data_IF_681145282869
#
_entry.id   IF_681145282869
#
_cell.length_a   1.000
_cell.length_b   1.000
_cell.length_c   1.000
_cell.angle_alpha   90.00
_cell.angle_beta   90.00
_cell.angle_gamma   90.00
#
_symmetry.space_group_name_H-M   'P 1'
#
loop_
_entity.id
_entity.type
_entity.pdbx_description
1 polymer ?
#
# COMPACT_ATOMS: atom_id res chain seq x y z
N UNK A 1 -7.34 -31.75 8.63
CA UNK A 1 -6.16 -30.83 10.15
C UNK A 1 -5.05 -31.51 9.27
N UNK A 2 -4.35 -30.45 8.44
CA UNK A 2 -2.99 -30.30 8.00
C UNK A 2 -2.03 -30.64 8.90
N UNK A 3 -0.90 -31.56 8.64
CA UNK A 3 -0.16 -32.11 9.74
C UNK A 3 1.27 -31.14 9.64
N UNK A 4 1.62 -30.63 10.88
CA UNK A 4 2.70 -29.40 10.70
C UNK A 4 3.94 -29.47 9.87
N UNK A 5 3.84 -31.09 9.10
CA UNK A 5 4.73 -30.92 8.87
C UNK A 5 4.48 -30.60 7.39
N UNK A 6 3.52 -30.46 6.78
CA UNK A 6 3.10 -30.10 5.22
C UNK A 6 2.68 -28.03 5.15
N UNK A 7 2.74 -27.54 6.21
CA UNK A 7 2.45 -26.09 6.38
C UNK A 7 4.03 -25.88 6.23
N UNK A 8 5.13 -26.16 6.87
CA UNK A 8 6.83 -26.17 6.66
C UNK A 8 7.01 -26.41 5.42
N UNK A 9 6.63 -27.36 4.44
CA UNK A 9 7.03 -27.75 2.85
C UNK A 9 6.44 -27.05 2.40
N UNK A 10 5.17 -26.09 2.82
CA UNK A 10 4.35 -25.67 1.73
C UNK A 10 5.22 -24.33 1.64
N UNK A 11 5.33 -23.39 3.25
CA UNK A 11 6.53 -22.03 3.06
C UNK A 11 7.24 -21.89 2.47
N UNK A 12 8.34 -23.05 2.55
CA UNK A 12 9.56 -23.85 1.64
C UNK A 12 9.44 -23.59 0.27
N UNK A 13 8.51 -24.35 -0.28
CA UNK A 13 8.23 -24.39 -1.69
C UNK A 13 7.68 -23.04 -2.46
N UNK A 14 6.46 -21.98 -1.79
CA UNK A 14 6.35 -20.46 -1.89
C UNK A 14 7.34 -19.80 -1.54
N UNK A 15 8.26 -20.03 -1.13
CA UNK A 15 9.94 -18.62 -0.72
C UNK A 15 10.34 -19.07 -1.92
N UNK A 16 10.63 -20.49 -2.20
CA UNK A 16 11.60 -21.20 -3.31
C UNK A 16 10.94 -20.50 -4.50
N UNK A 17 9.63 -20.69 -4.83
CA UNK A 17 8.88 -20.21 -5.88
C UNK A 17 8.98 -18.46 -5.94
N UNK A 18 8.72 -18.17 -4.71
CA UNK A 18 8.93 -15.84 -4.79
C UNK A 18 10.43 -15.84 -5.03
N UNK A 19 11.51 -16.83 -4.33
CA UNK A 19 13.24 -16.18 -4.69
C UNK A 19 13.32 -16.35 -6.02
N UNK A 20 12.58 -17.68 -7.16
CA UNK A 20 12.85 -17.69 -8.57
C UNK A 20 11.38 -16.72 -8.95
N UNK A 21 10.83 -16.01 -8.85
CA UNK A 21 10.36 -14.91 -9.56
C UNK A 21 10.87 -13.43 -9.49
N UNK A 22 11.46 -13.46 -7.78
CA UNK A 22 12.61 -12.59 -8.10
C UNK A 22 13.75 -12.27 -8.94
N UNK A 23 14.61 -13.53 -8.73
CA UNK A 23 15.14 -13.76 -9.59
C UNK A 23 15.79 -13.49 -11.42
N UNK A 24 14.42 -13.84 -11.65
CA UNK A 24 14.01 -13.78 -13.17
C UNK A 24 13.90 -12.66 -13.96
N UNK A 25 15.75 -12.29 -14.76
CA UNK A 25 15.78 -10.79 -15.14
C UNK A 25 15.20 -11.14 -17.23
N UNK A 26 14.83 -12.37 -17.38
CA UNK A 26 14.11 -12.57 -18.71
C UNK A 26 12.80 -12.56 -18.75
N UNK A 27 12.06 -12.91 -17.61
CA UNK A 27 10.42 -12.84 -17.55
C UNK A 27 10.23 -14.53 -17.83
N UNK A 28 10.55 -15.40 -18.78
CA UNK A 28 10.55 -16.39 -19.29
C UNK A 28 9.90 -17.78 -18.49
N UNK A 29 10.68 -17.31 -17.69
CA UNK A 29 10.19 -18.49 -16.18
C UNK A 29 8.90 -18.19 -15.69
N UNK A 30 9.10 -16.97 -15.23
CA UNK A 30 8.42 -16.38 -14.34
C UNK A 30 6.61 -16.56 -15.73
N UNK A 31 6.71 -16.16 -16.85
CA UNK A 31 6.13 -16.62 -17.96
C UNK A 31 4.89 -18.04 -17.41
N UNK A 32 6.21 -19.01 -17.39
CA UNK A 32 5.48 -20.61 -17.14
C UNK A 32 4.94 -20.65 -16.33
N UNK A 33 5.60 -20.55 -14.77
CA UNK A 33 4.65 -20.17 -13.75
C UNK A 33 3.48 -19.60 -13.71
N UNK A 34 3.58 -18.59 -14.02
CA UNK A 34 2.23 -17.61 -14.03
C UNK A 34 1.23 -18.82 -14.88
N UNK A 35 1.46 -19.35 -15.87
CA UNK A 35 0.63 -20.00 -17.09
C UNK A 35 0.25 -21.34 -16.05
N UNK A 36 0.98 -22.25 -15.43
CA UNK A 36 1.41 -23.45 -14.74
C UNK A 36 -0.17 -22.82 -13.10
N UNK A 37 0.23 -21.62 -12.41
CA UNK A 37 -0.94 -21.43 -11.29
C UNK A 37 -1.74 -20.83 -12.57
N UNK A 38 -2.04 -20.46 -13.04
CA UNK A 38 -3.33 -20.38 -14.16
C UNK A 38 -4.16 -21.30 -13.94
N UNK A 39 -3.52 -22.11 -14.83
CA UNK A 39 -4.35 -23.47 -15.05
C UNK A 39 -4.55 -24.40 -14.34
N UNK A 40 -3.56 -24.55 -12.58
CA UNK A 40 -3.81 -24.72 -11.27
C UNK A 40 -5.18 -24.25 -11.05
N UNK A 41 -5.47 -22.73 -10.27
CA UNK A 41 -6.76 -22.10 -10.02
C UNK A 41 -7.77 -22.13 -10.99
N UNK A 42 -7.99 -22.50 -12.41
CA UNK A 42 -9.26 -23.13 -13.36
C UNK A 42 -9.22 -24.51 -12.90
N UNK A 43 -8.08 -25.72 -12.82
CA UNK A 43 -8.71 -27.24 -12.64
C UNK A 43 -9.62 -27.50 -11.28
N UNK A 44 -8.59 -26.41 -10.39
CA UNK A 44 -9.29 -26.54 -8.91
C UNK A 44 -10.29 -25.21 -8.65
N UNK A 45 -11.74 -25.02 -9.60
CA UNK A 45 -12.09 -23.79 -9.71
C UNK A 45 -12.01 -22.98 -8.40
N UNK A 46 -10.65 -22.70 -8.36
CA UNK A 46 -10.57 -21.60 -7.37
C UNK A 46 -10.79 -22.09 -6.16
N UNK A 47 -10.71 -23.25 -5.87
CA UNK A 47 -10.50 -23.77 -4.04
C UNK A 47 -9.38 -24.12 -3.56
N UNK A 48 -8.49 -22.57 -3.65
CA UNK A 48 -7.38 -22.74 -3.38
C UNK A 48 -6.82 -21.67 -1.72
N UNK A 49 -5.70 -22.08 -1.61
CA UNK A 49 -5.32 -21.14 -0.39
C UNK A 49 -4.52 -20.09 -0.89
N UNK A 50 -4.63 -18.79 -0.24
CA UNK A 50 -3.98 -17.68 -0.07
C UNK A 50 -2.70 -17.22 -0.89
N UNK A 51 -2.17 -18.30 0.25
CA UNK A 51 -0.53 -18.33 -0.04
C UNK A 51 -0.20 -18.44 -1.91
N UNK A 52 -0.82 -19.43 -2.86
CA UNK A 52 -0.76 -19.24 -4.09
C UNK A 52 -0.96 -18.55 -4.75
N UNK A 53 -1.89 -17.37 -4.44
CA UNK A 53 -2.05 -16.23 -4.67
C UNK A 53 -0.89 -15.11 -4.50
N UNK A 54 -0.29 -15.05 -2.81
CA UNK A 54 0.88 -14.49 -2.40
C UNK A 54 1.65 -14.55 -3.12
N UNK A 55 2.53 -16.00 -4.26
CA UNK A 55 3.08 -15.79 -5.01
C UNK A 55 3.53 -14.90 -5.89
N UNK A 56 1.88 -14.39 -6.42
CA UNK A 56 2.20 -13.15 -7.60
C UNK A 56 2.91 -11.81 -7.20
N UNK A 57 2.72 -11.64 -5.68
CA UNK A 57 3.21 -10.12 -4.52
C UNK A 57 4.67 -10.48 -5.04
N UNK A 58 5.38 -11.43 -5.62
CA UNK A 58 7.07 -11.58 -5.08
C UNK A 58 7.30 -11.06 -6.47
N UNK A 59 6.42 -11.05 -7.78
CA UNK A 59 7.01 -10.43 -9.19
C UNK A 59 7.10 -8.88 -9.58
N UNK A 60 8.51 -9.14 -9.40
CA UNK A 60 8.89 -7.53 -9.93
C UNK A 60 8.28 -7.12 -11.10
N UNK A 61 7.32 -6.89 -12.02
CA UNK A 61 7.00 -6.25 -13.10
C UNK A 61 6.72 -5.08 -12.71
N UNK A 62 8.11 -4.13 -12.90
CA UNK A 62 8.29 -3.34 -13.30
C UNK A 62 7.83 -2.49 -14.35
N UNK A 63 7.07 -1.60 -14.19
CA UNK A 63 6.63 -0.44 -15.21
C UNK A 63 8.33 -0.18 -15.79
N UNK A 64 8.55 -0.48 -17.19
CA UNK A 64 9.75 0.22 -17.98
C UNK A 64 9.86 1.71 -17.77
N UNK A 65 9.86 2.30 -16.58
CA UNK A 65 10.60 3.22 -16.79
C UNK A 65 12.01 2.93 -17.80
N UNK A 66 12.14 4.17 -18.62
CA UNK A 66 14.03 3.52 -19.68
C UNK A 66 14.50 3.13 -18.02
N UNK A 67 15.15 2.64 -18.07
CA UNK A 67 16.05 1.87 -17.06
C UNK A 67 17.00 3.45 -17.19
N UNK A 68 16.84 4.37 -15.89
CA UNK A 68 17.83 5.25 -15.51
C UNK A 68 19.04 4.00 -15.31
N UNK A 69 19.73 4.36 -16.18
CA UNK A 69 21.23 3.75 -16.11
C UNK A 69 22.31 4.71 -15.40
N UNK A 70 22.06 3.59 -14.20
CA UNK A 70 23.14 4.12 -13.49
C UNK A 70 24.47 4.19 -13.99
N UNK A 71 25.18 5.50 -14.56
CA UNK A 71 26.25 6.41 -14.79
C UNK A 71 26.84 4.94 -15.44
N UNK A 72 27.04 4.21 -16.28
CA UNK A 72 27.78 3.46 -16.71
C UNK A 72 29.19 4.43 -16.59
N UNK A 73 29.77 3.50 -15.62
CA UNK A 73 31.29 4.23 -15.23
C UNK A 73 32.07 4.85 -16.38
N UNK A 74 32.61 5.80 -16.51
CA UNK A 74 33.27 6.47 -18.08
C UNK A 74 34.40 5.57 -18.16
N UNK A 75 33.53 4.32 -19.42
CA UNK A 75 34.87 3.59 -19.82
C UNK A 75 36.10 4.51 -20.23
N UNK A 76 37.23 4.10 -19.33
CA UNK A 76 38.64 4.70 -19.55
C UNK A 76 38.78 4.53 -21.17
N UNK A 77 39.16 5.73 -21.83
CA UNK A 77 39.60 5.27 -23.41
C UNK A 77 40.75 4.71 -23.31
N UNK A 78 40.84 3.60 -24.51
CA UNK A 78 41.75 3.03 -24.37
C UNK A 78 42.57 3.31 -24.93
N UNK A 79 44.02 3.46 -23.76
CA UNK A 79 45.56 4.27 -24.67
C UNK A 79 45.96 3.22 -25.47
N UNK A 80 45.39 3.91 -26.69
CA UNK A 80 45.84 3.74 -28.06
C UNK A 80 47.61 3.52 -28.61
N UNK A 81 48.15 4.21 -27.52
CA UNK A 81 49.68 4.59 -27.14
C UNK A 81 50.31 3.36 -26.42
N UNK A 82 49.71 2.69 -25.82
CA UNK A 82 50.48 0.96 -25.54
C UNK A 82 50.31 0.00 -26.81
N UNK A 83 49.47 -0.01 -27.51
CA UNK A 83 49.77 -0.85 -28.60
C UNK A 83 50.27 -0.15 -30.22
N UNK A 84 51.26 -1.25 -30.42
CA UNK A 84 51.78 -0.71 -31.39
C UNK A 84 50.96 -0.68 -32.77
N UNK A 85 49.96 -0.54 -32.57
CA UNK A 85 48.52 -0.81 -34.17
C UNK A 85 49.34 -0.02 -35.21
N UNK A 86 49.00 -0.49 -36.32
CA UNK A 86 49.56 -0.02 -37.67
C UNK A 86 48.13 1.68 -37.89
N UNK A 87 48.51 2.13 -38.57
CA UNK A 87 47.49 3.35 -39.04
C UNK A 87 46.10 2.57 -39.73
N UNK A 88 46.11 1.47 -40.13
CA UNK A 88 45.30 0.85 -41.07
C UNK A 88 44.19 -0.10 -39.79
N UNK A 89 45.14 -0.64 -38.89
CA UNK A 89 44.36 -1.24 -37.67
C UNK A 89 43.67 -0.44 -36.65
N UNK A 90 44.24 0.76 -36.72
CA UNK A 90 43.38 1.84 -36.00
C UNK A 90 42.26 2.10 -36.43
N UNK A 91 42.05 2.23 -37.56
CA UNK A 91 40.58 3.05 -38.54
C UNK A 91 40.12 1.57 -37.90
N UNK A 92 39.94 -0.19 -38.78
CA UNK A 92 39.22 -0.84 -38.85
C UNK A 92 38.92 -1.36 -37.18
N UNK A 93 39.82 -1.03 -36.12
CA UNK A 93 39.37 -1.18 -34.79
C UNK A 93 38.54 -0.36 -33.90
N UNK A 94 38.86 1.09 -34.77
CA UNK A 94 37.05 1.87 -34.45
C UNK A 94 36.06 1.58 -34.77
N UNK A 95 36.23 1.09 -36.57
CA UNK A 95 34.81 0.72 -37.45
C UNK A 95 34.32 -0.63 -36.52
N UNK A 96 35.22 -1.28 -36.19
CA UNK A 96 34.76 -2.89 -35.23
C UNK A 96 34.24 -2.40 -33.74
N UNK A 97 34.35 -1.62 -33.02
CA UNK A 97 33.96 -0.81 -32.28
C UNK A 97 32.75 -0.18 -31.96
N UNK A 98 32.72 0.79 -33.39
CA UNK A 98 31.06 1.08 -33.70
C UNK A 98 30.19 0.54 -33.96
N UNK A 99 30.33 -0.55 -34.89
CA UNK A 99 29.74 -1.48 -34.96
C UNK A 99 29.22 -2.44 -33.98
N UNK A 100 30.00 -3.00 -33.15
CA UNK A 100 29.93 -3.65 -31.54
C UNK A 100 28.71 -3.10 -30.55
N UNK A 101 29.29 -1.68 -30.78
CA UNK A 101 28.46 -0.83 -30.21
C UNK A 101 26.89 -0.70 -30.98
N UNK A 102 26.75 -0.22 -32.08
CA UNK A 102 25.58 -0.35 -32.56
C UNK A 102 24.51 -2.01 -32.69
N UNK A 103 25.32 -3.06 -32.84
CA UNK A 103 24.57 -4.35 -32.44
C UNK A 103 24.44 -4.46 -31.51
N UNK A 104 25.41 -4.04 -29.83
CA UNK A 104 25.06 -3.96 -28.67
C UNK A 104 23.65 -3.49 -28.05
N UNK A 105 23.30 -1.92 -28.83
CA UNK A 105 22.53 -1.04 -28.73
C UNK A 105 20.92 -1.85 -29.48
N UNK A 106 21.01 -2.61 -30.57
CA UNK A 106 20.31 -3.28 -31.28
C UNK A 106 19.34 -4.74 -30.71
N UNK A 107 20.97 -4.94 -30.08
CA UNK A 107 20.24 -6.45 -28.84
C UNK A 107 19.64 -6.24 -27.78
N UNK A 108 20.20 -5.15 -27.10
CA UNK A 108 19.69 -4.46 -26.02
C UNK A 108 17.91 -4.12 -25.96
N UNK A 109 17.65 -3.52 -27.25
CA UNK A 109 16.25 -2.63 -27.97
C UNK A 109 15.02 -4.03 -28.24
N UNK A 110 15.99 -5.07 -29.12
CA UNK A 110 14.95 -6.27 -29.03
C UNK A 110 15.18 -7.04 -27.87
N UNK A 111 15.70 -7.15 -26.84
CA UNK A 111 15.43 -7.61 -25.54
C UNK A 111 14.31 -7.03 -24.34
N UNK A 112 14.74 -5.50 -24.73
CA UNK A 112 13.74 -4.70 -24.22
C UNK A 112 12.04 -5.20 -24.52
N UNK A 113 12.13 -5.38 -25.81
CA UNK A 113 10.72 -5.15 -26.71
C UNK A 113 10.20 -6.20 -26.19
N UNK A 114 10.90 -7.42 -26.19
CA UNK A 114 10.68 -9.06 -25.84
C UNK A 114 10.24 -9.06 -24.54
N UNK A 115 10.58 -7.85 -23.90
CA UNK A 115 10.68 -8.43 -22.33
C UNK A 115 8.84 -7.50 -21.68
N UNK A 116 9.19 -6.38 -23.01
CA UNK A 116 7.71 -5.61 -23.17
C UNK A 116 6.35 -6.65 -23.09
N UNK A 117 6.96 -7.36 -24.41
CA UNK A 117 5.63 -8.79 -24.59
C UNK A 117 5.57 -9.22 -23.59
N UNK A 118 6.52 -10.11 -22.96
CA UNK A 118 6.54 -11.14 -21.89
C UNK A 118 5.07 -10.25 -20.79
N UNK A 119 5.58 -9.47 -20.44
CA UNK A 119 5.55 -8.24 -18.94
C UNK A 119 3.83 -8.31 -19.25
N UNK A 120 3.46 -8.11 -20.62
CA UNK A 120 2.13 -7.47 -21.12
C UNK A 120 1.11 -8.86 -20.51
N UNK A 121 2.14 -10.05 -21.26
CA UNK A 121 0.95 -11.48 -21.76
C UNK A 121 1.02 -11.76 -20.17
N UNK A 122 1.66 -11.74 -18.89
CA UNK A 122 1.63 -12.12 -17.66
C UNK A 122 0.81 -11.19 -16.82
N UNK A 123 0.80 -9.84 -17.38
CA UNK A 123 -0.17 -9.22 -16.61
C UNK A 123 -1.68 -9.38 -16.87
N UNK A 124 -2.11 -9.25 -18.44
CA UNK A 124 -3.45 -10.23 -19.22
C UNK A 124 -4.03 -11.34 -18.12
N UNK A 125 -2.64 -12.12 -18.34
CA UNK A 125 -2.89 -13.35 -17.31
C UNK A 125 -3.46 -13.41 -15.93
N UNK A 126 -2.57 -12.37 -15.34
CA UNK A 126 -2.82 -12.39 -13.56
C UNK A 126 -4.37 -11.64 -13.43
N UNK A 127 -5.03 -10.35 -14.45
CA UNK A 127 -5.56 -10.00 -14.33
C UNK A 127 -6.85 -10.26 -14.09
N UNK A 128 -6.70 -11.28 -15.89
CA UNK A 128 -8.12 -12.21 -16.24
C UNK A 128 -8.09 -13.06 -14.81
N UNK A 129 -7.45 -13.76 -14.36
CA UNK A 129 -7.46 -14.74 -12.85
C UNK A 129 -8.16 -13.85 -11.75
N UNK A 130 -7.73 -12.88 -11.56
CA UNK A 130 -8.24 -11.54 -10.49
C UNK A 130 -9.80 -11.15 -10.71
N UNK A 131 -9.83 -10.86 -11.69
CA UNK A 131 -11.10 -10.16 -12.75
C UNK A 131 -12.43 -11.76 -12.22
N UNK A 132 -11.57 -12.75 -12.84
CA UNK A 132 -12.71 -14.24 -12.56
C UNK A 132 -12.81 -14.47 -11.46
N UNK A 133 -12.28 -14.21 -10.28
CA UNK A 133 -12.54 -14.06 -9.24
C UNK A 133 -13.16 -13.12 -8.24
N UNK A 134 -13.11 -12.32 -8.62
CA UNK A 134 -14.39 -10.87 -8.47
C UNK A 134 -15.46 -11.05 -8.83
N UNK A 135 -14.90 -11.25 -10.27
CA UNK A 135 -16.91 -11.85 -10.57
C UNK A 135 -17.91 -13.02 -10.56
N UNK A 136 -16.58 -13.75 -9.75
CA UNK A 136 -17.56 -15.65 -8.82
C UNK A 136 -18.42 -15.04 -7.44
N UNK A 137 -17.78 -13.94 -6.98
CA UNK A 137 -18.05 -13.60 -5.63
C UNK A 137 -17.59 -15.12 -4.53
N UNK A 138 -17.12 -15.83 -5.32
CA UNK A 138 -16.87 -17.61 -4.47
C UNK A 138 -15.70 -17.74 -3.41
N UNK A 139 -14.92 -16.70 -2.78
CA UNK A 139 -14.08 -16.92 -2.14
C UNK A 139 -14.06 -15.59 -1.09
N UNK A 140 -14.82 -15.36 -0.07
CA UNK A 140 -14.25 -13.78 0.77
C UNK A 140 -12.75 -14.25 1.44
N UNK A 141 -12.18 -15.56 1.69
CA UNK A 141 -11.26 -15.69 1.78
C UNK A 141 -9.79 -15.19 0.89
N UNK A 142 -9.86 -15.14 -0.32
CA UNK A 142 -9.45 -15.44 -1.55
C UNK A 142 -9.00 -13.30 -1.66
N UNK A 143 -10.41 -12.82 -1.19
CA UNK A 143 -10.38 -11.41 -1.31
C UNK A 143 -9.02 -10.34 -1.64
N UNK A 144 -8.75 -10.48 0.29
CA UNK A 144 -7.21 -10.01 0.78
C UNK A 144 -6.40 -9.84 -0.13
N UNK A 145 -5.85 -11.64 -0.89
CA UNK A 145 -4.81 -11.66 -1.51
C UNK A 145 -5.06 -10.98 -3.25
N UNK A 146 -6.30 -11.31 -3.59
CA UNK A 146 -6.49 -10.91 -4.95
C UNK A 146 -6.64 -8.89 -4.96
N UNK A 147 -6.89 -8.47 -4.05
CA UNK A 147 -6.98 -6.96 -3.73
C UNK A 147 -5.55 -6.52 -3.42
N UNK A 148 -4.94 -7.03 -2.55
CA UNK A 148 -3.31 -7.25 -2.30
C UNK A 148 -2.31 -6.72 -3.47
N UNK A 149 -2.58 -7.89 -4.54
CA UNK A 149 -2.19 -8.14 -5.76
C UNK A 149 -2.74 -6.65 -6.96
N UNK A 150 -3.58 -6.60 -7.06
CA UNK A 150 -4.43 -5.63 -7.63
C UNK A 150 -3.52 -4.07 -7.53
N UNK A 151 -3.31 -4.19 -5.79
CA UNK A 151 -3.09 -2.94 -5.76
C UNK A 151 -1.55 -2.58 -5.94
N UNK A 152 -0.47 -3.64 -5.76
CA UNK A 152 0.68 -3.86 -6.48
C UNK A 152 0.81 -3.46 -8.05
N UNK A 153 -0.46 -3.92 -8.84
CA UNK A 153 0.27 -3.86 -10.10
C UNK A 153 -0.81 -2.86 -11.14
N UNK A 154 -1.76 -2.16 -9.68
CA UNK A 154 -2.65 -0.97 -10.39
C UNK A 154 -2.14 -0.40 -11.08
N UNK A 155 -0.80 0.11 -11.34
CA UNK A 155 -0.25 1.08 -12.45
C UNK A 155 -0.30 0.38 -13.96
N UNK A 156 -0.37 -0.51 -14.38
CA UNK A 156 -0.54 -1.82 -15.00
C UNK A 156 -1.52 -1.84 -15.79
N UNK A 157 -3.17 -1.61 -15.10
CA UNK A 157 -4.00 -1.70 -15.53
C UNK A 157 -4.79 -0.62 -16.68
N UNK A 158 -4.92 -1.00 -17.72
CA UNK A 158 -5.60 -0.06 -18.56
C UNK A 158 -6.79 0.66 -17.96
N UNK A 159 -6.97 2.04 -18.29
CA UNK A 159 -7.59 3.79 -17.52
C UNK A 159 -9.30 2.96 -17.76
N UNK A 160 -9.30 1.77 -19.32
CA UNK A 160 -10.44 1.74 -19.40
C UNK A 160 -11.54 0.72 -18.22
N UNK A 161 -10.87 -0.10 -17.73
CA UNK A 161 -11.29 -0.73 -16.77
C UNK A 161 -11.58 -0.35 -15.59
N UNK A 162 -11.08 1.13 -15.08
CA UNK A 162 -10.78 1.63 -13.49
C UNK A 162 -12.12 1.81 -12.62
N UNK A 163 -12.90 2.25 -13.93
CA UNK A 163 -14.38 2.92 -13.77
C UNK A 163 -15.31 1.80 -12.96
N UNK A 164 -15.24 0.60 -13.99
CA UNK A 164 -16.02 -0.50 -13.40
C UNK A 164 -15.06 -0.91 -12.68
N UNK A 165 -14.62 -1.12 -11.87
CA UNK A 165 -13.23 -1.92 -10.86
C UNK A 165 -14.10 -1.38 -9.94
N UNK A 166 -13.83 0.36 -9.62
CA UNK A 166 -13.99 0.67 -8.74
C UNK A 166 -15.39 0.76 -8.43
N UNK A 167 -16.86 1.28 -9.31
CA UNK A 167 -17.93 0.27 -9.29
C UNK A 167 -18.03 -0.85 -8.60
N UNK A 168 -17.61 -1.76 -8.91
CA UNK A 168 -17.76 -3.11 -8.76
C UNK A 168 -17.31 -3.32 -7.12
N UNK A 169 -16.42 -2.64 -6.92
CA UNK A 169 -15.71 -2.41 -5.15
C UNK A 169 -16.74 -2.04 -4.41
N UNK A 170 -17.28 -0.37 -4.75
CA UNK A 170 -18.01 0.62 -3.97
C UNK A 170 -19.76 -0.69 -4.12
N UNK A 171 -20.12 -1.41 -5.35
CA UNK A 171 -21.04 -2.04 -5.30
C UNK A 171 -21.16 -3.10 -3.69
N UNK A 172 -20.04 -3.92 -3.49
CA UNK A 172 -19.55 -4.80 -2.49
C UNK A 172 -19.14 -3.84 -1.49
N UNK A 173 -18.47 -3.51 -1.36
CA UNK A 173 -18.29 -2.58 0.19
C UNK A 173 -19.69 -1.92 0.76
N UNK A 174 -20.73 -1.64 -0.42
CA UNK A 174 -22.19 -0.76 0.12
C UNK A 174 -23.21 -2.07 0.47
N UNK A 175 -23.11 -3.47 0.04
CA UNK A 175 -24.11 -4.02 0.03
C UNK A 175 -23.25 -5.17 1.84
N UNK A 176 -24.65 -4.53 2.39
CA UNK A 176 -24.15 -5.73 3.88
C UNK A 176 -24.48 -7.01 3.33
N UNK A 177 -25.13 -8.17 2.58
CA UNK A 177 -25.44 -9.28 2.36
C UNK A 177 -24.07 -10.31 2.13
N UNK A 178 -22.96 -9.20 1.77
CA UNK A 178 -21.75 -9.65 1.09
C UNK A 178 -20.65 -10.88 1.89
N UNK A 179 -21.20 -10.62 3.67
CA UNK A 179 -20.16 -11.77 4.50
C UNK A 179 -19.03 -11.35 4.70
N UNK A 180 -18.38 -9.94 3.84
CA UNK A 180 -17.00 -9.79 3.49
C UNK A 180 -16.40 -9.02 5.12
N UNK A 181 -15.31 -9.93 5.14
CA UNK A 181 -14.65 -9.60 6.72
C UNK A 181 -14.05 -8.00 5.97
N UNK A 182 -14.20 -7.64 7.58
CA UNK A 182 -13.90 -6.27 7.60
C UNK A 182 -12.22 -6.26 7.16
N UNK A 183 -11.24 -7.22 7.67
CA UNK A 183 -9.82 -7.40 6.58
C UNK A 183 -10.09 -7.08 5.16
N UNK A 184 -11.10 -7.80 4.71
CA UNK A 184 -11.34 -7.80 3.01
C UNK A 184 -12.03 -6.52 2.77
N UNK A 185 -12.81 -5.99 3.18
CA UNK A 185 -13.21 -4.07 3.25
C UNK A 185 -11.89 -3.42 3.44
N UNK A 186 -10.96 -3.31 4.01
CA UNK A 186 -9.78 -2.66 4.10
C UNK A 186 -8.72 -2.86 2.98
N UNK A 187 -8.42 -4.11 2.86
CA UNK A 187 -7.84 -4.52 1.95
C UNK A 187 -8.63 -3.96 0.48
N UNK A 188 -9.93 -3.88 -0.09
CA UNK A 188 -10.40 -3.48 -1.53
C UNK A 188 -10.67 -1.71 -1.61
N UNK A 189 -10.57 -0.94 0.01
CA UNK A 189 -10.23 0.42 0.10
C UNK A 189 -8.91 0.71 -0.13
N UNK A 190 -7.99 0.17 0.05
CA UNK A 190 -6.42 -0.16 -0.55
C UNK A 190 -6.43 -0.27 -2.02
N UNK A 191 -6.93 -0.62 -2.53
CA UNK A 191 -6.97 -0.63 -3.73
C UNK A 191 -7.42 0.15 -4.58
N UNK A 192 -8.59 0.60 -4.18
CA UNK A 192 -9.74 1.65 -4.71
C UNK A 192 -8.27 2.77 -4.40
N UNK A 193 -7.75 3.53 -3.20
CA UNK A 193 -6.75 3.99 -3.27
C UNK A 193 -5.29 4.31 -3.63
N UNK A 194 -5.30 3.01 -3.96
CA UNK A 194 -4.05 2.98 -4.49
C UNK A 194 -3.93 2.85 -6.10
N UNK A 195 -5.10 2.80 -7.20
CA UNK A 195 -5.63 3.14 -8.18
C UNK A 195 -5.72 4.78 -8.08
N UNK A 196 -6.32 5.04 -7.11
CA UNK A 196 -6.80 6.72 -7.66
C UNK A 196 -5.66 7.63 -7.17
N UNK A 197 -4.51 7.46 -6.03
CA UNK A 197 -3.78 8.33 -5.58
C UNK A 197 -2.53 7.92 -7.17
N UNK A 198 -2.19 7.10 -7.52
CA UNK A 198 -1.27 6.77 -8.74
C UNK A 198 -1.82 7.27 -10.27
N UNK A 199 -2.88 7.37 -10.54
CA UNK A 199 -3.25 7.83 -11.85
C UNK A 199 -4.66 9.27 -11.57
N UNK A 200 -3.15 9.73 -11.13
CA UNK A 200 -3.50 11.60 -11.10
C UNK A 200 -4.60 11.79 -12.30
N UNK A 201 -5.57 11.15 -13.16
CA UNK A 201 -5.67 11.77 -14.44
C UNK A 201 -7.11 11.32 -14.18
N UNK A 202 -7.72 10.67 -13.49
CA UNK A 202 -8.72 10.24 -13.10
C UNK A 202 -10.11 11.22 -12.76
N UNK A 203 -10.00 12.35 -12.82
CA UNK A 203 -11.03 13.65 -12.75
C UNK A 203 -12.12 13.07 -12.23
N UNK A 204 -12.89 11.88 -12.77
CA UNK A 204 -14.61 11.53 -12.94
C UNK A 204 -14.64 10.63 -11.98
N UNK A 205 -14.24 10.59 -10.86
CA UNK A 205 -14.53 9.72 -9.79
C UNK A 205 -14.51 10.53 -8.34
N UNK A 206 -15.46 10.34 -8.02
CA UNK A 206 -15.97 11.21 -6.81
C UNK A 206 -15.21 10.43 -5.71
N UNK A 207 -14.62 10.48 -5.04
CA UNK A 207 -13.99 9.61 -3.48
C UNK A 207 -14.83 9.86 -2.13
N UNK A 208 -15.88 10.60 -2.17
CA UNK A 208 -16.70 11.11 -1.56
C UNK A 208 -17.44 9.47 -0.65
N UNK A 209 -17.62 8.89 -1.30
CA UNK A 209 -18.56 7.63 -1.13
C UNK A 209 -17.53 6.91 -0.19
N UNK A 210 -16.31 6.71 -0.64
CA UNK A 210 -15.27 5.72 0.07
C UNK A 210 -14.99 6.83 1.49
N UNK A 211 -14.55 7.88 1.20
CA UNK A 211 -14.58 8.09 2.92
C UNK A 211 -15.50 8.58 4.20
N UNK A 212 -16.61 7.69 3.37
CA UNK A 212 -18.05 7.77 4.36
C UNK A 212 -17.97 6.32 4.86
N UNK A 213 -17.75 5.03 3.83
CA UNK A 213 -17.23 4.03 3.75
C UNK A 213 -16.03 3.37 4.66
N UNK A 214 -15.31 4.74 4.32
CA UNK A 214 -13.84 4.22 5.44
C UNK A 214 -14.55 4.74 7.07
N UNK A 215 -14.69 5.92 7.31
CA UNK A 215 -15.50 6.01 8.49
C UNK A 215 -16.22 5.63 8.78
N UNK A 216 -17.23 4.61 8.30
CA UNK A 216 -18.19 4.00 9.18
C UNK A 216 -17.25 2.46 9.40
N UNK A 217 -16.37 2.33 8.86
CA UNK A 217 -15.59 0.81 9.19
C UNK A 217 -14.59 1.05 10.38
N UNK A 218 -14.52 1.87 10.90
CA UNK A 218 -13.63 2.30 12.02
C UNK A 218 -14.51 2.22 13.15
N UNK A 219 -16.09 2.53 13.11
CA UNK A 219 -16.29 2.16 14.43
C UNK A 219 -17.16 1.10 15.24
N UNK A 220 -16.83 0.35 14.05
CA UNK A 220 -16.62 -1.50 14.46
C UNK A 220 -14.95 -1.50 14.65
N UNK A 221 -14.48 -1.12 15.87
CA UNK A 221 -13.21 -1.44 16.16
C UNK A 221 -12.40 -2.51 15.47
N UNK A 222 -11.38 -2.34 14.50
CA UNK A 222 -10.37 -3.35 14.30
C UNK A 222 -9.50 -3.71 15.07
N UNK A 223 -9.74 -5.42 14.40
CA UNK A 223 -9.04 -6.12 15.67
C UNK A 223 -7.10 -5.70 15.59
N UNK A 224 -6.72 -5.91 16.08
CA UNK A 224 -5.05 -5.49 16.48
C UNK A 224 -4.39 -6.04 15.24
N UNK A 225 -4.81 -7.14 14.52
CA UNK A 225 -3.82 -8.10 13.19
C UNK A 225 -4.34 -6.96 12.11
N UNK A 226 -5.32 -5.89 11.91
CA UNK A 226 -5.37 -5.43 10.93
C UNK A 226 -5.31 -4.06 10.91
N UNK A 227 -4.25 -3.67 12.10
CA UNK A 227 -4.32 -2.23 12.41
C UNK A 227 -3.01 -1.61 11.35
N UNK A 228 -2.17 -2.71 10.66
CA UNK A 228 -1.08 -2.54 9.88
C UNK A 228 -1.80 -1.77 8.41
N UNK A 229 -3.03 -2.07 8.27
CA UNK A 229 -3.70 -1.95 7.00
C UNK A 229 -4.82 -0.37 7.26
N UNK A 230 -5.23 -0.33 8.00
CA UNK A 230 -5.74 0.60 8.47
C UNK A 230 -4.29 1.99 8.47
N UNK A 231 -3.36 1.93 9.37
CA UNK A 231 -2.64 3.26 9.01
C UNK A 231 -1.36 3.21 7.80
N UNK A 232 -1.50 2.22 6.57
CA UNK A 232 -1.62 2.26 5.43
C UNK A 232 -3.05 3.29 4.46
N UNK A 233 -4.42 2.97 4.99
CA UNK A 233 -5.54 3.62 4.45
C UNK A 233 -5.33 4.93 5.16
N UNK A 234 -4.94 5.31 6.56
CA UNK A 234 -4.84 6.45 6.96
C UNK A 234 -3.75 7.49 6.36
N UNK A 235 -2.28 7.27 5.90
CA UNK A 235 -1.76 7.54 4.79
C UNK A 235 -2.21 7.97 3.54
N UNK A 236 -2.37 6.92 2.65
CA UNK A 236 -3.05 7.19 1.34
C UNK A 236 -4.18 8.03 1.24
N UNK A 237 -5.01 7.77 1.99
CA UNK A 237 -6.37 8.84 2.09
C UNK A 237 -6.26 10.14 2.90
N UNK A 238 -5.38 9.88 3.37
CA UNK A 238 -5.70 11.54 4.47
C UNK A 238 -4.49 12.19 4.74
N UNK A 239 -3.45 11.65 4.70
CA UNK A 239 -1.95 12.53 4.75
C UNK A 239 -1.92 12.59 2.95
N UNK A 240 -1.69 11.71 1.93
CA UNK A 240 -0.98 11.97 0.35
C UNK A 240 -2.33 12.98 0.17
N UNK A 241 -3.93 12.59 0.32
CA UNK A 241 -4.84 13.45 -0.53
C UNK A 241 -5.20 15.13 0.88
N UNK A 242 -4.48 15.00 1.25
CA UNK A 242 -5.12 16.09 2.62
C UNK A 242 -5.30 17.77 1.91
N UNK A 243 -5.17 17.89 1.14
CA UNK A 243 -5.18 19.32 0.24
C UNK A 243 -6.80 19.01 -0.66
N UNK A 244 -7.08 17.96 -0.78
CA UNK A 244 -8.38 17.56 -1.37
C UNK A 244 -9.72 17.60 -0.48
N UNK A 245 -9.66 16.95 1.12
CA UNK A 245 -10.33 17.40 2.05
C UNK A 245 -10.49 18.61 2.49
N UNK A 246 -11.92 18.37 2.91
CA UNK A 246 -12.71 19.50 3.43
C UNK A 246 -12.42 19.54 5.65
N UNK A 247 -11.68 20.58 5.72
CA UNK A 247 -11.30 20.56 6.85
C UNK A 247 -12.62 20.08 8.44
N UNK A 248 -13.66 19.83 8.01
CA UNK A 248 -14.59 18.64 8.38
C UNK A 248 -14.54 17.47 8.81
N UNK A 249 -13.90 16.55 7.21
CA UNK A 249 -13.85 15.39 7.45
C UNK A 249 -12.50 15.13 7.92
N UNK A 250 -11.65 16.03 7.97
CA UNK A 250 -10.25 15.87 8.92
C UNK A 250 -10.32 15.64 10.71
N UNK A 251 -11.68 16.46 10.76
CA UNK A 251 -11.96 16.99 12.06
C UNK A 251 -12.43 15.59 12.70
N UNK A 252 -13.59 15.31 11.90
CA UNK A 252 -14.03 14.13 11.94
C UNK A 252 -13.45 12.40 11.73
N UNK A 253 -12.16 12.71 11.01
CA UNK A 253 -11.32 11.22 10.91
C UNK A 253 -10.64 11.64 12.40
N UNK A 254 -9.96 12.90 12.97
CA UNK A 254 -9.31 12.47 14.29
C UNK A 254 -9.92 12.22 14.91
N UNK A 255 -10.95 12.58 15.57
CA UNK A 255 -11.85 12.78 16.50
C UNK A 255 -12.36 11.00 16.22
N UNK A 256 -12.84 9.84 15.49
CA UNK A 256 -12.89 8.66 15.54
C UNK A 256 -12.13 7.87 15.40
N UNK A 257 -10.64 8.47 15.21
CA UNK A 257 -9.74 7.62 15.06
C UNK A 257 -9.17 7.12 16.85
N UNK A 258 -9.46 8.58 17.33
CA UNK A 258 -9.16 8.81 19.34
C UNK A 258 -10.18 8.11 19.42
N UNK A 259 -11.52 8.18 19.26
CA UNK A 259 -12.59 6.92 19.41
C UNK A 259 -12.33 5.86 19.33
N UNK A 260 -11.48 5.35 18.57
CA UNK A 260 -11.15 4.19 18.26
C UNK A 260 -9.70 3.49 19.32
N UNK A 261 -8.74 4.63 18.85
CA UNK A 261 -7.88 4.31 19.82
C UNK A 261 -7.89 3.54 21.70
N UNK A 262 -9.65 4.42 21.72
CA UNK A 262 -9.72 3.69 23.22
C UNK A 262 -9.91 2.31 23.37
N UNK A 263 -10.57 1.54 22.08
CA UNK A 263 -10.96 0.13 22.12
C UNK A 263 -9.64 -0.25 22.65
N UNK A 264 -8.82 -0.24 21.65
CA UNK A 264 -7.69 -0.96 21.24
C UNK A 264 -7.25 -1.71 22.56
N UNK A 265 -6.57 -3.02 22.67
CA UNK A 265 -6.43 -3.90 23.62
C UNK A 265 -4.52 -3.89 23.28
N UNK A 266 -4.02 -3.86 22.09
CA UNK A 266 -2.23 -3.98 22.40
C UNK A 266 -1.97 -2.63 22.62
N UNK A 267 -0.59 -2.02 23.48
CA UNK A 267 0.14 -0.59 23.42
C UNK A 267 0.76 0.05 22.29
N UNK A 268 1.06 -1.27 21.28
CA UNK A 268 1.64 -1.30 19.79
C UNK A 268 0.92 -0.42 19.07
N UNK A 269 -0.13 -1.22 18.71
CA UNK A 269 -1.36 -0.60 17.99
C UNK A 269 -2.30 0.80 18.59
N UNK A 270 -1.93 1.10 19.80
CA UNK A 270 -2.34 2.26 19.51
C UNK A 270 -0.85 3.43 19.57
N UNK A 271 -0.05 2.96 19.81
CA UNK A 271 1.29 4.27 19.41
C UNK A 271 1.36 4.15 18.13
N UNK A 272 1.00 3.27 17.05
CA UNK A 272 1.19 3.31 15.39
C UNK A 272 0.15 4.38 15.05
N UNK A 273 -0.92 4.61 15.80
CA UNK A 273 -2.19 5.13 15.32
C UNK A 273 -2.22 7.00 15.99
N UNK A 274 -1.56 6.71 17.18
CA UNK A 274 -0.75 8.07 17.26
C UNK A 274 0.12 8.96 16.97
N UNK A 275 0.91 8.02 16.53
CA UNK A 275 1.49 8.69 15.12
C UNK A 275 1.39 8.85 14.14
N UNK A 276 0.45 8.05 13.80
CA UNK A 276 -0.90 8.62 12.98
C UNK A 276 -1.73 10.25 12.64
N UNK A 277 -2.04 10.13 14.10
CA UNK A 277 -2.71 11.23 14.29
C UNK A 277 -1.84 12.34 14.36
N UNK A 278 -0.73 12.44 15.04
CA UNK A 278 0.08 13.58 15.45
C UNK A 278 0.34 13.73 13.87
N UNK A 279 0.78 13.34 12.64
CA UNK A 279 0.96 13.34 11.41
C UNK A 279 0.02 14.48 10.73
N UNK A 280 -1.27 13.71 11.12
CA UNK A 280 -2.31 14.61 10.66
C UNK A 280 -2.50 16.04 11.26
N UNK A 281 -2.38 16.28 12.33
CA UNK A 281 -2.56 17.71 13.53
C UNK A 281 -1.17 18.18 13.02
N UNK A 282 -0.27 17.89 12.50
CA UNK A 282 1.08 18.74 12.01
C UNK A 282 0.67 18.84 10.38
N UNK A 283 0.30 18.50 9.58
CA UNK A 283 -0.35 18.65 8.19
C UNK A 283 -1.00 19.91 8.42
N UNK A 284 -2.39 19.92 9.31
CA UNK A 284 -3.32 20.95 8.99
C UNK A 284 -3.30 21.69 10.46
N UNK A 285 -2.70 22.87 10.88
CA UNK A 285 -2.57 23.48 11.87
C UNK A 285 -3.76 24.01 12.27
N UNK A 286 -4.60 24.36 11.17
CA UNK A 286 -6.11 24.88 11.42
C UNK A 286 -6.97 24.30 12.25
N UNK A 287 -6.84 22.61 11.80
CA UNK A 287 -8.00 21.80 12.66
C UNK A 287 -7.00 21.08 14.19
N UNK A 288 -5.63 21.79 14.11
CA UNK A 288 -5.22 21.61 15.38
C UNK A 288 -6.20 22.55 16.28
N UNK A 289 -5.70 24.16 15.92
CA UNK A 289 -6.34 25.27 16.60
C UNK A 289 -7.90 24.80 16.83
N UNK A 290 -8.16 24.30 16.07
CA UNK A 290 -10.21 24.47 16.34
C UNK A 290 -10.37 23.06 17.59
N UNK A 291 -9.81 22.56 17.48
CA UNK A 291 -9.72 21.20 18.12
C UNK A 291 -9.24 21.26 19.59
N UNK A 292 -8.42 22.37 19.79
CA UNK A 292 -8.05 22.79 21.03
C UNK A 292 -8.24 24.15 21.86
N UNK A 293 -9.07 25.05 20.86
CA UNK A 293 -10.10 25.80 21.22
C UNK A 293 -11.49 25.43 21.70
N UNK A 294 -11.75 25.49 22.59
CA UNK A 294 -13.27 24.60 22.92
C UNK A 294 -14.25 25.91 22.60
N UNK A 295 -14.01 26.70 21.88
CA UNK A 295 -15.44 27.20 21.46
C UNK A 295 -15.96 26.88 20.22
N UNK A 296 -17.17 26.81 20.52
CA UNK A 296 -18.25 25.84 19.49
C UNK A 296 -18.67 27.04 18.24
N UNK A 297 -18.09 26.30 17.19
CA UNK A 297 -18.23 27.38 16.09
C UNK A 297 -19.24 26.60 15.00
N UNK A 298 -20.06 27.04 14.86
CA UNK A 298 -21.28 26.86 14.02
C UNK A 298 -22.41 26.59 14.52
N UNK A 299 -23.78 26.00 13.28
CA UNK A 299 -24.88 25.87 13.48
C UNK A 299 -25.63 24.28 14.13
N UNK A 300 -24.38 23.79 14.88
CA UNK A 300 -25.12 22.09 15.48
C UNK A 300 -24.96 22.22 16.72
N UNK A 301 -25.48 22.09 17.97
CA UNK A 301 -24.74 22.26 19.74
C UNK A 301 -23.91 21.04 19.63
N UNK A 302 -24.12 19.86 19.11
CA UNK A 302 -22.72 18.36 19.83
C UNK A 302 -22.83 17.94 18.20
N UNK A 303 -21.61 17.37 18.90
CA UNK A 303 -20.70 15.86 17.93
C UNK A 303 -21.88 14.58 17.98
N UNK A 304 -22.19 14.71 16.65
CA UNK A 304 -22.89 13.10 16.24
C UNK A 304 -21.80 11.93 16.23
N UNK A 305 -21.78 11.40 17.12
CA UNK A 305 -20.69 10.27 17.16
C UNK A 305 -21.59 9.12 16.45
N UNK A 306 -22.74 8.87 16.17
CA UNK A 306 -23.44 7.89 15.59
C UNK A 306 -23.30 7.93 13.69
N UNK A 307 -23.20 9.30 13.34
CA UNK A 307 -23.82 9.13 11.99
C UNK A 307 -21.89 8.36 11.01
N UNK A 308 -22.43 7.90 10.09
CA UNK A 308 -21.83 7.50 9.05
C UNK A 308 -21.04 8.68 8.07
N UNK A 309 -21.64 9.56 7.88
CA UNK A 309 -20.61 10.65 7.08
C UNK A 309 -19.80 11.66 7.74
N UNK A 310 -18.62 11.64 7.32
CA UNK A 310 -17.60 12.61 8.07
C UNK A 310 -17.98 14.16 7.96
N UNK A 311 -18.43 14.46 6.94
CA UNK A 311 -18.99 15.76 6.58
C UNK A 311 -19.91 16.47 7.27
N UNK A 312 -21.09 15.55 7.42
CA UNK A 312 -22.45 15.99 8.93
C UNK A 312 -22.11 15.62 10.40
N UNK A 313 -21.01 15.12 10.56
CA UNK A 313 -21.04 14.63 11.62
C UNK A 313 -20.71 15.80 13.55
N UNK A 314 -20.42 17.20 12.94
CA UNK A 314 -20.38 18.35 13.57
C UNK A 314 -18.75 18.27 13.67
N UNK A 315 -18.13 17.88 13.81
CA UNK A 315 -16.49 17.88 14.23
C UNK A 315 -15.66 18.93 14.56
N UNK A 316 -16.18 20.14 14.52
CA UNK A 316 -16.25 21.44 14.29
C UNK A 316 -15.69 21.20 16.38
N UNK A 317 -17.01 20.80 16.82
CA UNK A 317 -18.02 21.17 18.42
C UNK A 317 -17.09 20.21 18.97
N UNK A 318 -16.22 19.05 19.00
CA UNK A 318 -15.54 18.21 19.40
C UNK A 318 -14.37 18.24 19.90
N UNK A 319 -14.15 17.98 21.35
CA UNK A 319 -13.49 18.66 21.97
C UNK A 319 -12.33 16.84 22.58
N UNK A 320 -10.98 16.96 22.79
CA UNK A 320 -9.85 15.92 22.64
C UNK A 320 -9.81 15.28 24.22
N UNK A 321 -11.10 14.87 24.47
CA UNK A 321 -11.09 13.70 26.08
C UNK A 321 -10.72 12.64 25.45
N UNK A 322 -10.49 12.26 24.81
CA UNK A 322 -10.31 10.70 24.79
C UNK A 322 -8.29 11.17 25.25
N UNK A 323 -7.58 11.81 24.61
CA UNK A 323 -6.31 12.32 25.06
C UNK A 323 -6.02 11.91 26.47
N UNK A 324 -6.91 12.64 27.34
CA UNK A 324 -7.02 12.68 28.79
C UNK A 324 -7.28 11.27 29.37
N UNK A 325 -8.17 10.17 28.68
CA UNK A 325 -8.51 9.08 29.19
C UNK A 325 -7.13 8.40 29.28
N UNK A 326 -5.81 8.50 27.50
CA UNK A 326 -4.96 7.41 27.01
C UNK A 326 -3.52 7.46 27.75
N UNK A 327 -3.92 9.49 28.69
CA UNK A 327 -2.84 9.20 29.83
C UNK A 327 -2.64 8.57 30.85
N UNK A 328 -4.19 7.87 31.32
CA UNK A 328 -3.81 7.34 32.11
C UNK A 328 -3.29 5.90 32.16
N UNK A 329 -2.99 5.85 30.66
CA UNK A 329 -2.68 4.06 30.48
C UNK A 329 -1.18 3.75 31.40
N UNK A 330 -0.99 2.72 31.22
CA UNK A 330 0.66 2.23 32.06
C UNK A 330 1.65 2.77 31.15
N UNK A 331 1.33 2.50 29.91
CA UNK A 331 2.66 2.57 28.93
C UNK A 331 3.47 3.93 28.80
N UNK A 332 4.68 3.91 29.14
CA UNK A 332 5.34 5.12 28.99
C UNK A 332 5.12 6.00 27.65
N UNK A 333 5.10 5.01 26.33
CA UNK A 333 5.17 5.70 25.17
C UNK A 333 4.45 6.08 24.85
N UNK A 334 2.85 5.87 24.82
CA UNK A 334 1.92 5.84 24.89
C UNK A 334 1.79 7.28 25.53
N UNK A 335 1.62 7.73 26.89
CA UNK A 335 1.66 8.79 27.89
C UNK A 335 2.57 9.51 26.87
N UNK A 336 3.83 9.41 26.76
CA UNK A 336 4.43 10.55 26.39
C UNK A 336 4.30 11.13 25.02
N UNK A 337 3.54 10.60 23.41
CA UNK A 337 3.27 10.88 22.79
C UNK A 337 1.61 11.67 23.00
N UNK A 338 0.79 11.07 23.60
CA UNK A 338 -0.17 12.17 24.48
C UNK A 338 0.22 13.47 24.84
N UNK A 339 1.36 13.24 25.70
CA UNK A 339 1.55 14.56 26.34
C UNK A 339 2.40 15.80 25.00
N UNK A 340 2.68 14.91 24.03
CA UNK A 340 3.66 15.68 22.98
C UNK A 340 2.66 16.46 21.94
N UNK A 341 1.28 15.41 21.81
CA UNK A 341 0.06 15.99 20.91
C UNK A 341 -0.65 17.22 22.31
N UNK A 342 -0.66 17.18 23.19
CA UNK A 342 -1.24 17.87 24.36
C UNK A 342 -0.60 19.37 24.35
N UNK A 343 0.28 19.47 24.39
CA UNK A 343 1.72 20.24 24.52
C UNK A 343 1.44 21.15 22.87
N UNK A 344 1.08 20.59 21.76
CA UNK A 344 0.80 21.38 20.64
C UNK A 344 1.93 21.98 19.92
N UNK A 345 3.22 21.53 20.17
CA UNK A 345 4.33 21.76 19.42
C UNK A 345 4.68 20.69 18.49
N UNK A 346 3.86 20.91 17.19
CA UNK A 346 4.43 20.45 15.79
C UNK A 346 5.19 20.75 15.34
N UNK A 347 6.45 20.08 15.51
CA UNK A 347 7.70 20.38 14.42
C UNK A 347 7.39 20.07 13.33
N UNK A 348 6.93 21.09 12.28
CA UNK A 348 6.31 20.83 10.60
C UNK A 348 7.91 20.26 10.14
N UNK A 349 8.16 18.89 9.97
CA UNK A 349 8.91 18.39 9.31
C UNK A 349 8.68 17.70 8.82
N UNK A 350 8.21 17.78 7.38
CA UNK A 350 8.04 17.25 6.06
C UNK A 350 8.50 15.88 5.80
N UNK A 351 9.36 15.34 5.86
CA UNK A 351 10.44 14.28 5.91
C UNK A 351 9.88 13.15 7.24
N UNK A 352 9.40 13.78 7.77
CA UNK A 352 8.67 13.45 9.21
C UNK A 352 7.26 12.57 8.45
N UNK A 353 6.90 13.55 7.87
CA UNK A 353 5.22 12.96 7.22
C UNK A 353 5.52 12.32 6.25
N UNK A 354 6.70 11.98 5.71
CA UNK A 354 6.52 10.71 4.40
C UNK A 354 6.88 9.54 5.46
N UNK A 355 7.57 9.50 6.30
CA UNK A 355 7.78 8.49 7.35
C UNK A 355 7.29 8.25 7.95
N UNK A 356 5.97 8.66 8.20
CA UNK A 356 5.39 8.52 9.36
C UNK A 356 4.48 7.08 8.90
N UNK A 357 4.00 6.45 7.73
CA UNK A 357 3.62 5.25 8.25
C UNK A 357 4.71 4.04 8.75
N UNK A 358 6.10 4.27 8.07
CA UNK A 358 7.30 3.66 8.09
C UNK A 358 7.59 3.83 9.98
N UNK A 359 7.45 4.89 10.69
CA UNK A 359 7.40 4.83 12.01
C UNK A 359 6.49 4.13 12.36
N UNK A 360 5.05 4.43 12.24
CA UNK A 360 4.07 3.70 12.71
C UNK A 360 3.82 1.98 12.02
N UNK A 361 4.37 1.40 11.40
CA UNK A 361 4.83 0.02 10.94
C UNK A 361 5.87 -0.33 12.14
N UNK A 362 7.00 0.39 12.02
CA UNK A 362 8.32 0.01 12.84
C UNK A 362 7.68 -0.74 14.48
N UNK A 363 6.46 0.44 15.35
CA UNK A 363 5.95 -0.05 16.25
C UNK A 363 5.40 -1.40 15.98
N UNK A 364 4.81 -1.54 15.15
CA UNK A 364 4.00 -2.60 15.15
C UNK A 364 5.55 -3.74 14.89
N UNK A 365 6.42 -3.91 14.36
CA UNK A 365 7.42 -4.84 13.99
C UNK A 365 8.29 -5.07 14.77
N UNK A 366 7.84 -4.41 16.08
CA UNK A 366 8.75 -4.48 17.54
C UNK A 366 8.55 -5.68 18.16
N UNK A 367 9.37 -6.60 17.76
CA UNK A 367 9.26 -8.06 18.51
C UNK A 367 9.52 -8.00 19.86
N UNK A 368 9.47 -8.58 20.84
CA UNK A 368 9.32 -9.03 21.88
C UNK A 368 10.81 -8.50 22.82
N UNK A 369 11.43 -7.91 22.90
CA UNK A 369 12.83 -7.54 24.33
C UNK A 369 12.79 -7.25 24.97
N UNK A 370 11.47 -7.39 25.70
CA UNK A 370 11.28 -6.31 27.10
C UNK A 370 10.51 -7.74 27.71
N UNK A 371 10.64 -9.14 27.57
CA UNK A 371 10.66 -10.32 28.21
C UNK A 371 12.09 -11.30 28.79
N UNK A 372 12.92 -10.08 29.02
CA UNK A 372 13.95 -11.12 30.23
C UNK A 372 13.64 -11.04 31.53
N UNK A 373 13.73 -12.07 32.01
CA UNK A 373 12.45 -12.76 33.45
C UNK A 373 13.51 -12.17 34.66
N UNK A 374 12.92 -11.40 35.49
CA UNK A 374 13.39 -10.53 36.30
C UNK A 374 14.11 -11.98 37.32
N UNK A 375 15.29 -11.44 37.62
CA UNK A 375 16.10 -12.61 38.83
C UNK A 375 16.66 -11.36 39.86
#
# INVERSE_FOLDING_TARGET
MAMPFDLAVREECCSCIASLLHDDRAGELSLEVVRFVTRLLKTRSYAVEPCVLNVFLSLNIREISPIEEKKIEKATKPDYRAQKLSRRDRRQHKEKQELNKLLENKTLANRQEHRIKINRQIVELIFLNYFRLLKRRLNLRLMPSVCEGLAKFANLINIEYMDDLIACYYDELSSEKTGLNQRAKFHCLITVFSILNRQQVLIHIDPQRFYALFYSLLLPCPSDTDIDLVVKLIQMMLLDRYKQLSKNKLLAFVKRLLTMVLHLQSSKSVSAILVMIKALLTISPLVTEQLYDNEFSGSGIRYLWDLDDPEYCNSQNATLYELILLKKTSDKHVRQQCEEILNGKFQSDTHVLRSCQQNALAYLQTADNNQLPEK
#
